data_IF_353405599626
#
_entry.id   IF_353405599626
#
_cell.length_a   1.000
_cell.length_b   1.000
_cell.length_c   1.000
_cell.angle_alpha   90.00
_cell.angle_beta   90.00
_cell.angle_gamma   90.00
#
_symmetry.space_group_name_H-M   'P 1'
#
loop_
_entity.id
_entity.type
_entity.pdbx_description
1 polymer ?
#
# COMPACT_ATOMS: atom_id res chain seq x y z
N UNK A 1 40.72 73.90 27.82
CA UNK A 1 40.35 72.81 28.59
C UNK A 1 41.81 72.33 27.99
N UNK A 2 42.18 71.10 29.10
CA UNK A 2 43.40 70.53 28.97
C UNK A 2 43.49 69.53 27.45
N UNK A 3 44.96 69.73 27.17
CA UNK A 3 44.77 69.37 25.36
C UNK A 3 44.34 67.67 25.62
N UNK A 4 44.83 66.78 26.40
CA UNK A 4 44.91 66.00 26.94
C UNK A 4 43.28 65.76 27.04
N UNK A 5 42.44 66.38 27.64
CA UNK A 5 40.68 66.28 27.86
C UNK A 5 40.34 66.51 26.50
N UNK A 6 40.62 67.17 25.43
CA UNK A 6 39.88 67.23 24.19
C UNK A 6 40.86 65.78 23.70
N UNK A 7 41.94 65.21 23.68
CA UNK A 7 42.15 63.80 23.12
C UNK A 7 40.78 62.64 23.65
N UNK A 8 40.91 62.62 24.58
CA UNK A 8 40.06 61.68 25.04
C UNK A 8 38.28 61.93 24.67
N UNK A 9 37.69 62.90 24.68
CA UNK A 9 36.88 64.13 24.01
C UNK A 9 36.36 63.36 22.70
N UNK A 10 37.74 63.57 21.66
CA UNK A 10 37.46 63.49 20.47
C UNK A 10 37.55 61.86 20.21
N UNK A 11 38.41 61.20 20.95
CA UNK A 11 37.92 58.95 20.87
C UNK A 11 36.89 58.65 21.15
N UNK A 12 35.95 59.37 22.00
CA UNK A 12 35.10 59.10 22.68
C UNK A 12 33.87 59.57 21.65
N UNK A 13 34.22 60.33 21.29
CA UNK A 13 33.20 61.25 19.92
C UNK A 13 32.98 60.09 18.93
N UNK A 14 34.21 59.65 18.41
CA UNK A 14 34.88 58.73 17.26
C UNK A 14 34.17 57.61 17.75
N UNK A 15 34.10 56.61 18.79
CA UNK A 15 33.90 55.44 19.53
C UNK A 15 32.35 55.62 19.23
N UNK A 16 31.28 56.44 19.59
CA UNK A 16 30.29 56.86 20.06
C UNK A 16 29.74 56.69 18.82
N UNK A 17 30.09 57.25 17.52
CA UNK A 17 30.10 57.25 16.12
C UNK A 17 30.03 56.11 15.57
N UNK A 18 30.92 55.40 15.66
CA UNK A 18 31.58 53.85 15.18
C UNK A 18 30.27 52.79 16.21
N UNK A 19 29.76 52.72 17.00
CA UNK A 19 29.31 52.41 17.64
C UNK A 19 27.13 52.51 17.11
N UNK A 20 27.06 53.72 16.90
CA UNK A 20 25.73 54.30 16.46
C UNK A 20 26.08 53.52 14.89
N UNK A 21 27.08 53.60 13.79
CA UNK A 21 26.99 52.92 12.87
C UNK A 21 26.88 51.17 12.97
N UNK A 22 27.40 50.81 13.57
CA UNK A 22 27.39 48.84 14.23
C UNK A 22 26.02 49.10 14.43
N UNK A 23 25.05 49.31 15.59
CA UNK A 23 23.71 49.57 15.92
C UNK A 23 23.11 49.57 14.54
N UNK A 24 22.89 50.44 13.94
CA UNK A 24 22.44 50.14 12.49
C UNK A 24 22.54 49.61 11.91
N UNK A 25 23.96 48.89 11.03
CA UNK A 25 23.76 47.61 10.96
C UNK A 25 23.02 46.32 11.56
N UNK A 26 23.45 46.13 12.43
CA UNK A 26 22.94 45.27 13.43
C UNK A 26 21.12 45.34 13.29
N UNK A 27 20.29 46.57 13.41
CA UNK A 27 18.95 46.78 13.05
C UNK A 27 18.65 46.48 11.67
N UNK A 28 19.16 46.73 10.51
CA UNK A 28 19.03 46.26 9.31
C UNK A 28 19.39 44.86 9.28
N UNK A 29 20.41 44.27 9.84
CA UNK A 29 20.40 43.13 10.10
C UNK A 29 19.33 42.21 10.62
N UNK A 30 18.75 42.36 11.65
CA UNK A 30 17.75 42.20 12.81
C UNK A 30 16.53 42.05 11.80
N UNK A 31 15.91 43.14 11.06
CA UNK A 31 14.93 42.99 10.02
C UNK A 31 14.60 42.56 9.11
N UNK A 32 15.74 42.17 8.14
CA UNK A 32 15.99 41.01 7.27
C UNK A 32 15.75 39.69 7.79
N UNK A 33 16.34 39.36 8.91
CA UNK A 33 16.27 37.79 9.91
C UNK A 33 14.73 38.06 10.35
N UNK A 34 14.10 38.91 10.17
CA UNK A 34 12.41 38.82 10.92
C UNK A 34 11.57 38.65 9.89
N UNK A 35 12.06 39.58 8.48
CA UNK A 35 11.47 39.42 7.35
C UNK A 35 11.72 38.27 6.91
N UNK A 36 12.85 36.88 6.60
CA UNK A 36 12.88 35.38 6.44
C UNK A 36 12.26 34.59 7.55
N UNK A 37 12.13 34.93 8.57
CA UNK A 37 11.68 34.44 9.74
C UNK A 37 9.87 34.36 9.51
N UNK A 38 9.27 35.23 9.04
CA UNK A 38 7.82 35.34 8.65
C UNK A 38 7.66 34.68 7.03
N UNK A 39 8.38 34.44 5.81
CA UNK A 39 8.39 34.06 5.40
C UNK A 39 8.13 32.52 5.20
N UNK A 40 9.50 31.86 6.41
CA UNK A 40 9.89 30.55 6.30
C UNK A 40 8.33 30.03 7.27
N UNK A 41 8.30 30.84 8.71
CA UNK A 41 6.62 30.42 8.92
C UNK A 41 5.96 30.29 8.03
N UNK A 42 5.34 31.15 7.11
CA UNK A 42 4.58 30.81 6.35
C UNK A 42 4.80 29.91 5.14
N UNK A 43 5.56 29.70 4.65
CA UNK A 43 5.98 28.50 3.92
C UNK A 43 5.67 27.48 4.48
N UNK A 44 6.33 27.38 5.88
CA UNK A 44 5.79 25.81 6.82
C UNK A 44 4.56 25.69 7.00
N UNK A 45 3.37 26.67 6.89
CA UNK A 45 2.11 26.75 7.37
C UNK A 45 1.53 25.91 5.93
N UNK A 46 1.85 26.53 5.00
CA UNK A 46 1.36 26.05 3.46
C UNK A 46 1.74 24.92 3.27
N UNK A 47 2.92 24.46 3.77
CA UNK A 47 3.31 22.94 3.52
C UNK A 47 3.00 21.40 4.47
N UNK A 48 2.13 22.18 5.57
CA UNK A 48 1.55 21.59 6.62
C UNK A 48 -0.16 21.24 6.23
N UNK A 49 -0.40 22.19 5.72
CA UNK A 49 -1.80 22.53 4.68
C UNK A 49 -1.93 21.41 3.70
N UNK A 50 -0.91 21.47 2.77
CA UNK A 50 -0.63 20.69 1.38
C UNK A 50 -0.53 19.19 1.66
N UNK A 51 0.36 18.92 2.99
CA UNK A 51 0.82 17.44 3.75
C UNK A 51 -0.61 17.28 4.06
N UNK A 52 -1.60 17.55 4.70
CA UNK A 52 -2.33 17.10 5.13
C UNK A 52 -3.80 17.16 4.21
N UNK A 53 -3.96 17.53 3.03
CA UNK A 53 -5.12 17.20 2.22
C UNK A 53 -4.19 16.02 1.38
N UNK A 54 -3.21 15.99 1.49
CA UNK A 54 -2.31 14.54 0.86
C UNK A 54 -2.73 13.26 1.65
N UNK A 55 -2.45 13.15 2.54
CA UNK A 55 -2.82 12.52 3.83
C UNK A 55 -4.28 12.24 4.03
N UNK A 56 -5.02 13.11 3.46
CA UNK A 56 -6.46 13.04 3.74
C UNK A 56 -7.13 12.43 2.12
N UNK A 57 -6.42 12.73 1.16
CA UNK A 57 -6.53 11.80 -0.42
C UNK A 57 -5.77 11.05 0.35
N UNK A 58 -4.75 10.14 0.81
CA UNK A 58 -4.33 8.67 0.64
C UNK A 58 -4.99 7.54 1.83
N UNK A 59 -5.46 8.63 2.86
CA UNK A 59 -6.65 7.39 3.47
C UNK A 59 -7.68 6.91 3.06
N UNK A 60 -8.26 8.06 1.57
CA UNK A 60 -9.63 7.71 1.05
C UNK A 60 -9.22 6.46 0.22
N UNK A 61 -7.81 6.49 -0.81
CA UNK A 61 -7.35 5.69 -1.46
C UNK A 61 -7.19 4.21 -1.09
N UNK A 62 -6.79 4.30 0.37
CA UNK A 62 -6.46 2.87 0.98
C UNK A 62 -7.87 2.78 1.37
N UNK A 63 -8.81 3.52 1.59
CA UNK A 63 -10.06 2.89 1.85
C UNK A 63 -10.30 2.21 0.81
N UNK A 64 -10.80 2.50 -0.01
CA UNK A 64 -11.15 2.56 -1.64
C UNK A 64 -10.72 0.82 -2.16
N UNK A 65 -8.86 0.91 -1.37
CA UNK A 65 -8.31 -0.34 -1.99
C UNK A 65 -9.05 -1.55 -1.31
N UNK A 66 -9.02 -1.15 0.07
CA UNK A 66 -9.78 -2.20 1.01
C UNK A 66 -11.30 -2.69 0.71
N UNK A 67 -11.91 -1.60 0.69
CA UNK A 67 -13.44 -2.33 -0.07
C UNK A 67 -13.35 -3.26 -1.53
N UNK A 68 -12.52 -2.67 -2.54
CA UNK A 68 -11.95 -3.38 -3.60
C UNK A 68 -11.67 -4.74 -3.13
N UNK A 69 -10.67 -5.07 -2.40
CA UNK A 69 -10.39 -6.05 -1.72
C UNK A 69 -11.20 -7.07 -1.20
N UNK A 70 -12.00 -6.39 -0.39
CA UNK A 70 -12.99 -7.35 0.41
C UNK A 70 -13.96 -7.85 -0.47
N UNK A 71 -14.59 -6.76 -1.47
CA UNK A 71 -15.24 -7.50 -3.05
C UNK A 71 -14.71 -8.42 -3.28
N UNK A 72 -13.53 -8.59 -3.74
CA UNK A 72 -12.53 -9.52 -4.73
C UNK A 72 -12.58 -10.65 -3.97
N UNK A 73 -12.39 -10.83 -2.60
CA UNK A 73 -12.08 -11.96 -1.73
C UNK A 73 -13.53 -12.41 -1.56
N UNK A 74 -14.60 -11.89 -1.58
CA UNK A 74 -16.30 -12.44 -1.53
C UNK A 74 -16.71 -12.86 -2.96
N UNK A 75 -15.96 -12.84 -3.98
CA UNK A 75 -15.85 -12.89 -5.41
C UNK A 75 -14.90 -14.39 -5.32
N UNK A 76 -14.14 -14.17 -5.00
CA UNK A 76 -13.13 -16.17 -4.78
C UNK A 76 -13.91 -16.55 -3.87
N UNK A 77 -14.27 -16.46 -2.70
CA UNK A 77 -15.27 -17.50 -1.97
C UNK A 77 -16.11 -18.06 -2.06
N UNK A 78 -17.10 -17.36 -3.63
CA UNK A 78 -18.13 -17.60 -4.13
C UNK A 78 -17.75 -18.58 -5.38
N UNK A 79 -16.49 -18.54 -6.08
CA UNK A 79 -15.99 -18.93 -6.97
C UNK A 79 -15.46 -20.32 -6.71
N UNK A 80 -14.66 -20.42 -5.28
CA UNK A 80 -14.35 -21.73 -4.66
C UNK A 80 -15.83 -22.57 -4.29
N UNK A 81 -16.96 -21.88 -3.79
CA UNK A 81 -18.29 -22.64 -3.50
C UNK A 81 -18.74 -23.28 -4.94
N UNK A 82 -18.45 -22.79 -5.98
CA UNK A 82 -19.40 -23.10 -7.14
C UNK A 82 -18.03 -24.18 -7.73
N UNK A 83 -16.87 -24.17 -7.57
CA UNK A 83 -16.02 -25.04 -8.10
C UNK A 83 -16.12 -26.46 -7.33
N UNK A 84 -16.50 -26.48 -5.82
CA UNK A 84 -16.43 -27.72 -5.08
C UNK A 84 -17.90 -27.78 -5.37
N UNK A 85 -18.72 -27.81 -6.59
CA UNK A 85 -20.13 -28.09 -6.81
C UNK A 85 -19.90 -28.65 -8.44
N UNK A 86 -19.02 -28.26 -9.21
CA UNK A 86 -17.95 -28.94 -10.18
C UNK A 86 -18.18 -30.63 -10.35
N UNK A 87 -18.00 -31.34 -10.67
CA UNK A 87 -18.39 -32.78 -10.63
C UNK A 87 -16.66 -32.54 -11.05
N UNK A 88 -16.09 -33.16 -9.86
CA UNK A 88 -14.45 -33.77 -10.01
C UNK A 88 -13.83 -34.56 -11.27
N UNK A 89 -13.23 -34.96 -11.41
CA UNK A 89 -12.38 -35.46 -13.15
C UNK A 89 -12.79 -37.06 -12.08
N UNK A 90 -12.81 -37.34 -11.32
CA UNK A 90 -13.05 -38.71 -10.52
C UNK A 90 -14.86 -39.16 -10.55
N UNK A 91 -15.12 -38.20 -10.78
CA UNK A 91 -16.68 -37.99 -10.62
C UNK A 91 -17.61 -38.60 -12.39
N UNK A 92 -16.56 -37.79 -13.28
CA UNK A 92 -17.09 -37.52 -14.43
C UNK A 92 -16.38 -39.45 -14.93
N UNK A 93 -15.07 -39.54 -14.24
CA UNK A 93 -14.79 -40.86 -15.02
C UNK A 93 -15.21 -42.12 -14.34
N UNK A 94 -16.19 -41.86 -13.14
CA UNK A 94 -17.11 -42.97 -12.63
C UNK A 94 -17.86 -43.32 -13.63
N UNK A 95 -18.61 -41.78 -13.82
CA UNK A 95 -19.75 -41.58 -15.13
C UNK A 95 -19.49 -42.19 -16.31
N UNK A 96 -18.28 -41.85 -17.34
CA UNK A 96 -17.78 -42.67 -18.24
C UNK A 96 -17.49 -44.33 -18.11
N UNK A 97 -16.86 -44.81 -17.12
CA UNK A 97 -17.53 -46.26 -16.36
C UNK A 97 -18.76 -47.01 -16.70
N UNK A 98 -19.30 -45.78 -16.26
CA UNK A 98 -20.83 -46.46 -16.09
C UNK A 98 -21.75 -46.93 -17.29
N UNK A 99 -21.39 -45.37 -18.27
CA UNK A 99 -21.24 -45.39 -19.89
C UNK A 99 -21.02 -46.35 -20.55
N UNK A 100 -20.01 -46.87 -20.21
CA UNK A 100 -19.00 -47.63 -20.93
C UNK A 100 -19.71 -49.66 -20.73
N UNK A 101 -19.96 -49.38 -19.10
CA UNK A 101 -20.93 -50.56 -19.33
C UNK A 101 -21.93 -51.15 -19.87
N UNK A 102 -22.80 -49.39 -20.02
CA UNK A 102 -24.50 -49.57 -20.07
C UNK A 102 -24.07 -49.70 -21.78
N UNK A 103 -23.38 -48.98 -22.37
CA UNK A 103 -23.32 -49.17 -23.63
C UNK A 103 -23.49 -50.57 -24.39
N UNK A 104 -24.37 -50.63 -25.03
CA UNK A 104 -25.12 -51.64 -26.12
C UNK A 104 -24.25 -52.16 -27.15
N UNK A 105 -22.74 -51.50 -27.30
CA UNK A 105 -22.01 -50.79 -28.28
C UNK A 105 -20.75 -52.00 -27.99
N UNK A 106 -20.31 -51.94 -26.65
CA UNK A 106 -19.20 -52.31 -26.05
C UNK A 106 -19.55 -53.23 -25.29
N UNK A 107 -20.72 -53.20 -24.53
CA UNK A 107 -20.72 -54.60 -23.26
C UNK A 107 -20.90 -55.60 -23.97
N UNK A 108 -20.29 -56.80 -23.67
CA UNK A 108 -20.47 -57.95 -23.61
C UNK A 108 -21.10 -58.48 -22.57
N UNK A 109 -22.41 -58.63 -22.66
CA UNK A 109 -23.02 -59.22 -21.70
C UNK A 109 -23.14 -60.25 -21.48
N UNK A 110 -22.40 -61.04 -20.57
CA UNK A 110 -22.21 -62.43 -19.84
C UNK A 110 -23.46 -62.78 -19.49
N UNK A 111 -23.77 -64.17 -19.43
CA UNK A 111 -24.80 -64.93 -18.89
C UNK A 111 -24.51 -65.42 -17.36
N UNK A 112 -25.29 -65.74 -16.45
CA UNK A 112 -25.27 -66.46 -15.30
C UNK A 112 -24.06 -67.15 -14.89
N UNK A 113 -24.23 -68.61 -15.71
CA UNK A 113 -23.64 -69.13 -16.26
C UNK A 113 -21.87 -69.28 -16.35
N UNK A 114 -22.21 -68.32 -17.42
CA UNK A 114 -20.20 -67.92 -18.06
C UNK A 114 -19.75 -67.48 -16.75
N UNK A 115 -20.29 -66.41 -16.65
CA UNK A 115 -19.32 -66.12 -15.02
C UNK A 115 -19.22 -66.94 -13.72
N UNK A 116 -20.24 -67.99 -13.75
CA UNK A 116 -20.05 -69.24 -12.54
C UNK A 116 -18.61 -69.85 -13.17
N UNK A 117 -18.27 -70.21 -14.60
CA UNK A 117 -17.62 -71.28 -14.79
C UNK A 117 -15.93 -70.38 -15.40
N UNK A 118 -16.33 -68.98 -15.71
CA UNK A 118 -14.93 -68.16 -15.15
C UNK A 118 -14.63 -68.29 -14.00
N UNK A 119 -15.30 -68.08 -13.06
CA UNK A 119 -15.22 -68.11 -11.30
C UNK A 119 -14.18 -69.52 -10.94
N UNK A 120 -14.73 -70.33 -11.62
CA UNK A 120 -14.18 -72.28 -11.40
C UNK A 120 -13.04 -72.13 -11.94
N UNK A 121 -12.66 -71.54 -12.92
CA UNK A 121 -11.63 -71.83 -13.77
C UNK A 121 -10.78 -70.78 -13.11
N UNK A 122 -10.99 -69.97 -12.49
CA UNK A 122 -9.71 -68.81 -11.67
C UNK A 122 -9.40 -69.58 -10.40
N UNK A 123 -10.65 -70.33 -9.80
CA UNK A 123 -9.99 -70.58 -8.71
C UNK A 123 -9.58 -72.33 -8.74
N UNK A 124 -9.47 -72.28 -9.37
CA UNK A 124 -8.79 -73.84 -10.09
C UNK A 124 -7.14 -74.09 -10.58
N UNK A 125 -6.63 -72.55 -10.63
CA UNK A 125 -5.27 -72.03 -10.89
C UNK A 125 -4.42 -71.74 -9.27
#
# INVERSE_FOLDING_TARGET
MPEEVKIVFNELVRRTNENTRRIRILEQRLDKVELNLSSLQSDVLLKLDELKINLEKLANDIKKISERIGSTEAEVEKIKKEMGKLATKAEIKQIETYIDIINPLKSKFVTKKEVEDLIKSKLKA
#
